data_IF_699950336951
#
_entry.id   IF_699950336951
#
_cell.length_a   1.000
_cell.length_b   1.000
_cell.length_c   1.000
_cell.angle_alpha   90.00
_cell.angle_beta   90.00
_cell.angle_gamma   90.00
#
_symmetry.space_group_name_H-M   'P 1'
#
loop_
_entity.id
_entity.type
_entity.pdbx_description
1 polymer ?
#
# COMPACT_ATOMS: atom_id res chain seq x y z
N UNK A 1 -40.85 47.69 -14.04
CA UNK A 1 -40.34 47.33 -15.39
C UNK A 1 -38.44 48.10 -15.18
N UNK A 2 -37.27 46.59 -15.04
CA UNK A 2 -37.58 45.21 -15.09
C UNK A 2 -36.66 45.64 -13.71
N UNK A 3 -36.34 44.91 -13.33
CA UNK A 3 -35.80 43.02 -13.58
C UNK A 3 -34.80 43.05 -13.87
N UNK A 4 -33.49 42.45 -13.02
CA UNK A 4 -32.46 41.59 -13.50
C UNK A 4 -31.85 41.28 -11.90
N UNK A 5 -32.29 40.02 -11.91
CA UNK A 5 -31.83 39.42 -10.79
C UNK A 5 -30.67 39.12 -10.19
N UNK A 6 -30.08 39.44 -9.33
CA UNK A 6 -28.78 38.75 -8.31
C UNK A 6 -29.08 37.68 -8.42
N UNK A 7 -28.91 36.18 -9.40
CA UNK A 7 -28.79 35.08 -9.19
C UNK A 7 -27.42 35.13 -8.09
N UNK A 8 -27.83 35.24 -6.86
CA UNK A 8 -26.71 34.52 -6.22
C UNK A 8 -26.64 32.77 -6.55
N UNK A 9 -25.05 32.79 -7.31
CA UNK A 9 -25.18 31.48 -7.82
C UNK A 9 -24.81 30.86 -6.40
N UNK A 10 -25.31 29.84 -5.93
CA UNK A 10 -25.15 29.35 -5.32
C UNK A 10 -24.51 28.22 -5.56
N UNK A 11 -22.84 28.73 -5.42
CA UNK A 11 -22.21 27.26 -5.48
C UNK A 11 -22.55 26.25 -4.75
N UNK A 12 -23.20 25.52 -5.62
CA UNK A 12 -23.65 24.15 -4.85
C UNK A 12 -22.26 23.58 -4.42
N UNK A 13 -21.24 23.73 -3.44
CA UNK A 13 -19.97 23.48 -2.72
C UNK A 13 -20.77 21.61 -3.00
N UNK A 14 -20.19 20.79 -3.85
CA UNK A 14 -19.91 19.63 -4.36
C UNK A 14 -19.53 19.07 -2.96
N UNK A 15 -20.75 18.09 -2.30
CA UNK A 15 -20.82 18.38 -0.73
C UNK A 15 -19.94 16.60 -0.60
N UNK A 16 -18.86 17.05 0.11
CA UNK A 16 -18.41 16.02 0.24
C UNK A 16 -18.97 14.46 0.79
N UNK A 17 -18.83 13.26 0.08
CA UNK A 17 -19.32 11.97 -0.02
C UNK A 17 -19.29 11.98 1.43
N UNK A 18 -17.97 11.87 1.90
CA UNK A 18 -17.46 11.54 3.14
C UNK A 18 -18.21 12.09 4.60
N UNK A 19 -18.95 13.10 3.94
CA UNK A 19 -20.46 13.55 5.02
C UNK A 19 -21.54 13.43 4.81
N UNK A 20 -21.87 13.03 3.42
CA UNK A 20 -23.35 12.61 3.10
C UNK A 20 -23.55 10.71 3.53
N UNK A 21 -22.58 10.64 3.65
CA UNK A 21 -22.30 8.54 3.28
C UNK A 21 -22.24 8.31 4.87
N UNK A 22 -23.10 7.39 5.57
CA UNK A 22 -22.65 6.40 6.37
C UNK A 22 -21.13 5.88 6.58
N UNK A 23 -20.18 6.11 7.94
CA UNK A 23 -19.11 5.65 7.89
C UNK A 23 -18.49 3.98 7.02
N UNK A 24 -19.55 3.22 7.33
CA UNK A 24 -19.62 1.66 7.01
C UNK A 24 -19.49 1.67 5.39
N UNK A 25 -20.22 2.66 4.64
CA UNK A 25 -20.19 2.68 3.07
C UNK A 25 -19.10 3.54 2.72
N UNK A 26 -18.86 4.59 3.44
CA UNK A 26 -17.88 5.76 2.89
C UNK A 26 -15.97 4.37 3.34
N UNK A 27 -16.49 3.81 4.14
CA UNK A 27 -15.12 2.51 4.45
C UNK A 27 -14.76 1.45 3.04
N UNK A 28 -15.83 1.04 2.77
CA UNK A 28 -16.57 0.03 1.72
C UNK A 28 -15.99 0.91 0.26
N UNK A 29 -15.93 2.41 -0.26
CA UNK A 29 -15.83 3.12 -1.25
C UNK A 29 -14.58 3.23 -1.25
N UNK A 30 -13.26 3.52 -0.38
CA UNK A 30 -12.12 3.22 0.35
C UNK A 30 -11.67 2.12 0.21
N UNK A 31 -12.13 1.14 0.37
CA UNK A 31 -11.51 0.06 0.71
C UNK A 31 -11.19 -0.85 -0.62
N UNK A 32 -12.06 -0.19 -1.67
CA UNK A 32 -11.79 -0.83 -3.47
C UNK A 32 -10.45 0.81 -3.78
N UNK A 33 -9.52 1.07 -3.37
CA UNK A 33 -8.78 1.84 -3.67
C UNK A 33 -7.35 1.10 -3.33
N UNK A 34 -6.50 0.79 -4.50
CA UNK A 34 -4.87 0.63 -4.19
C UNK A 34 -4.48 1.59 -3.21
N UNK A 35 -3.21 0.76 -2.91
CA UNK A 35 -2.52 1.83 -1.74
C UNK A 35 -2.29 3.36 -2.23
N UNK A 36 -1.42 3.10 -2.84
CA UNK A 36 -0.93 4.29 -3.74
C UNK A 36 -2.56 5.62 -4.09
N UNK A 37 -3.51 5.15 -4.21
CA UNK A 37 -4.76 5.92 -4.24
C UNK A 37 -5.46 6.05 -3.18
N UNK A 38 -5.31 5.20 -1.77
CA UNK A 38 -5.76 5.45 -1.12
C UNK A 38 -4.53 6.65 -0.31
N UNK A 39 -3.24 6.67 -0.10
CA UNK A 39 -2.52 7.19 0.16
C UNK A 39 -3.11 9.00 -0.30
N UNK A 40 -3.19 9.26 -1.75
CA UNK A 40 -3.47 9.88 -2.43
C UNK A 40 -5.07 10.70 -1.98
N UNK A 41 -5.72 9.87 -1.66
CA UNK A 41 -7.03 9.59 -1.00
C UNK A 41 -7.14 10.51 0.44
N UNK A 42 -6.46 10.17 1.46
CA UNK A 42 -5.82 10.56 2.55
C UNK A 42 -5.04 12.28 2.47
N UNK A 43 -4.54 12.79 1.57
CA UNK A 43 -4.16 13.89 1.44
C UNK A 43 -5.46 15.22 0.17
N UNK A 44 -6.41 14.76 0.47
CA UNK A 44 -7.36 15.44 -0.52
C UNK A 44 -8.01 16.41 0.63
N UNK A 45 -8.62 16.01 1.58
CA UNK A 45 -9.05 17.24 2.53
C UNK A 45 -8.96 16.84 3.93
N UNK A 46 -9.33 17.59 5.25
CA UNK A 46 -9.46 16.95 6.74
C UNK A 46 -10.24 16.30 6.49
N UNK A 47 -11.51 15.95 6.32
CA UNK A 47 -12.60 15.38 6.34
C UNK A 47 -11.74 13.77 5.79
N UNK A 48 -11.52 13.56 4.59
CA UNK A 48 -11.07 13.16 4.42
C UNK A 48 -9.30 11.81 4.99
N UNK A 49 -8.82 12.82 5.45
CA UNK A 49 -7.63 12.25 6.00
C UNK A 49 -8.00 11.74 7.59
N UNK A 50 -9.17 12.28 7.98
CA UNK A 50 -9.35 11.96 8.99
C UNK A 50 -10.21 10.51 8.86
N UNK A 51 -10.58 10.40 8.01
CA UNK A 51 -11.54 8.97 7.51
C UNK A 51 -10.77 8.28 7.19
N UNK A 52 -9.73 8.21 6.54
CA UNK A 52 -8.60 7.19 5.94
C UNK A 52 -7.31 6.70 7.38
N UNK A 53 -7.04 7.73 7.94
CA UNK A 53 -5.43 7.89 8.45
C UNK A 53 -5.90 6.76 9.56
N UNK A 54 -6.90 6.82 10.41
CA UNK A 54 -7.16 6.01 11.57
C UNK A 54 -7.79 4.75 11.57
N UNK A 55 -8.55 4.45 10.41
CA UNK A 55 -8.73 3.58 9.94
C UNK A 55 -8.34 1.73 9.75
N UNK A 56 -8.20 1.16 11.05
CA UNK A 56 -7.76 -0.12 10.58
C UNK A 56 -8.13 -1.07 9.42
N UNK A 57 -9.55 -1.06 9.54
CA UNK A 57 -10.27 -1.96 8.53
C UNK A 57 -9.66 -1.42 6.73
N UNK A 58 -9.16 -0.61 6.51
CA UNK A 58 -8.84 -0.16 5.57
C UNK A 58 -7.03 -0.45 5.54
N UNK A 59 -6.36 -0.47 6.15
CA UNK A 59 -4.83 -0.94 6.18
C UNK A 59 -4.23 -2.16 6.73
N UNK A 60 -5.43 -2.91 7.81
CA UNK A 60 -4.73 -4.41 7.88
C UNK A 60 -5.33 -4.92 6.97
N UNK A 61 -6.23 -5.52 5.82
CA UNK A 61 -6.16 -6.62 4.61
C UNK A 61 -4.73 -5.99 3.45
N UNK A 62 -4.02 -4.79 3.28
CA UNK A 62 -2.79 -4.50 2.84
C UNK A 62 -1.77 -4.95 3.73
N UNK A 63 -1.76 -4.82 4.78
CA UNK A 63 -0.64 -5.86 5.95
C UNK A 63 -0.59 -7.11 6.10
N UNK A 64 -1.70 -7.88 5.62
CA UNK A 64 -2.34 -9.33 5.65
C UNK A 64 -1.11 -9.28 4.54
N UNK A 65 -1.66 -8.86 3.35
CA UNK A 65 -1.13 -9.14 2.02
C UNK A 65 0.59 -9.43 2.23
N UNK A 66 0.91 -8.30 2.36
CA UNK A 66 2.03 -7.78 2.50
C UNK A 66 3.02 -9.47 3.86
N UNK A 67 2.31 -9.74 4.64
CA UNK A 67 2.61 -10.79 5.73
C UNK A 67 2.93 -11.73 5.21
N UNK A 68 2.21 -12.21 4.21
CA UNK A 68 2.21 -13.54 3.35
C UNK A 68 3.86 -13.63 2.94
N UNK A 69 4.60 -12.53 2.45
CA UNK A 69 5.46 -12.10 1.79
C UNK A 69 7.13 -12.29 3.09
N UNK A 70 6.51 -11.14 3.96
CA UNK A 70 7.38 -10.34 5.18
C UNK A 70 6.68 -10.37 6.59
N UNK A 71 6.49 -11.76 6.57
CA UNK A 71 6.00 -12.23 8.12
C UNK A 71 7.19 -11.92 9.16
N UNK A 72 7.92 -12.24 9.34
CA UNK A 72 8.88 -12.10 10.24
C UNK A 72 8.82 -10.70 10.84
N UNK A 73 8.81 -9.19 9.50
CA UNK A 73 9.02 -7.98 9.79
C UNK A 73 7.63 -7.14 10.06
N UNK A 74 6.39 -7.75 9.59
CA UNK A 74 5.09 -7.28 10.32
C UNK A 74 4.74 -7.91 11.31
N UNK A 75 5.24 -8.93 11.90
CA UNK A 75 4.79 -9.62 12.97
C UNK A 75 5.78 -9.41 14.55
N UNK A 76 6.90 -8.48 13.91
CA UNK A 76 7.91 -7.43 15.15
C UNK A 76 7.27 -6.43 15.11
N UNK A 77 6.81 -5.55 13.96
CA UNK A 77 6.13 -4.59 13.84
C UNK A 77 4.61 -4.44 14.65
N UNK A 78 4.18 -5.29 14.53
CA UNK A 78 2.77 -5.49 15.51
C UNK A 78 3.03 -5.59 16.76
N UNK A 79 4.04 -6.74 17.35
CA UNK A 79 4.54 -6.95 18.25
C UNK A 79 4.94 -5.73 18.97
N UNK A 80 5.75 -4.45 18.28
CA UNK A 80 5.86 -3.20 18.51
C UNK A 80 4.95 -2.29 18.63
N UNK A 81 3.57 -2.66 18.80
CA UNK A 81 2.33 -1.90 19.11
C UNK A 81 2.29 -0.85 17.74
N UNK A 82 3.34 -0.83 16.80
CA UNK A 82 2.57 0.26 15.45
C UNK A 82 1.11 0.13 14.86
N UNK A 83 0.43 0.85 14.69
CA UNK A 83 -1.07 1.23 13.69
C UNK A 83 -0.86 0.37 13.00
N UNK A 84 -1.49 0.35 12.31
CA UNK A 84 -1.60 -1.25 10.81
C UNK A 84 -1.27 -0.12 9.36
N UNK A 85 -1.51 1.46 10.07
CA UNK A 85 -0.95 1.89 8.60
C UNK A 85 0.86 2.00 8.39
N UNK A 86 0.98 2.59 9.90
CA UNK A 86 3.20 2.44 10.09
C UNK A 86 3.40 1.57 9.39
N UNK A 87 2.79 0.08 10.06
CA UNK A 87 3.12 -1.24 9.46
C UNK A 87 3.31 -1.67 8.11
N UNK A 88 1.93 -1.18 7.42
CA UNK A 88 1.92 -1.19 5.82
C UNK A 88 3.27 0.08 5.10
N UNK A 89 3.76 1.45 5.84
CA UNK A 89 4.40 2.23 5.20
C UNK A 89 6.06 1.58 5.42
N UNK A 90 6.22 1.01 6.60
CA UNK A 90 7.68 0.82 6.92
C UNK A 90 8.16 -0.95 5.77
N UNK A 91 6.79 -1.54 5.85
CA UNK A 91 6.80 -2.93 4.96
C UNK A 91 6.31 -2.92 2.99
N UNK A 92 6.41 -1.95 2.99
CA UNK A 92 5.31 -2.10 1.64
C UNK A 92 6.95 -2.01 0.88
N UNK A 93 7.68 -1.45 0.66
CA UNK A 93 8.44 -1.37 -0.56
C UNK A 93 9.22 -2.88 -0.29
N UNK A 94 10.04 -3.49 0.98
CA UNK A 94 10.44 -4.09 1.42
C UNK A 94 9.46 -5.66 0.74
N UNK A 95 8.34 -5.61 0.70
CA UNK A 95 7.21 -6.68 0.53
C UNK A 95 7.54 -6.99 -1.12
N UNK A 96 7.31 -5.65 -1.56
CA UNK A 96 7.33 -5.55 -3.46
C UNK A 96 8.37 -6.42 -3.32
N UNK A 97 9.41 -5.59 -2.90
CA UNK A 97 10.51 -6.16 -3.60
C UNK A 97 10.97 -7.47 -3.64
N UNK A 98 10.69 -7.67 -2.08
CA UNK A 98 10.88 -9.60 -1.89
C UNK A 98 10.26 -10.30 -2.88
N UNK A 99 8.66 -9.88 -3.05
CA UNK A 99 7.83 -10.51 -3.70
C UNK A 99 8.22 -10.87 -5.09
N UNK A 100 9.13 -9.95 -5.98
CA UNK A 100 9.28 -9.83 -7.01
C UNK A 100 10.75 -11.36 -7.63
N UNK A 101 11.20 -10.75 -6.18
CA UNK A 101 12.64 -12.07 -6.30
C UNK A 101 12.43 -13.24 -5.63
N UNK A 102 11.14 -13.48 -5.06
CA UNK A 102 10.56 -14.82 -4.65
C UNK A 102 9.52 -15.83 -5.87
N UNK A 103 9.23 -14.39 -6.69
CA UNK A 103 8.64 -14.79 -7.98
C UNK A 103 9.50 -15.34 -9.46
N UNK A 104 10.98 -15.03 -9.06
CA UNK A 104 11.91 -15.20 -9.88
C UNK A 104 11.75 -14.51 -11.19
N UNK A 105 10.96 -13.06 -11.10
CA UNK A 105 10.89 -11.90 -12.33
C UNK A 105 12.53 -11.43 -12.05
N UNK A 106 13.39 -11.94 -11.15
CA UNK A 106 14.50 -11.03 -10.80
C UNK A 106 15.95 -12.36 -11.33
N UNK A 107 15.51 -13.26 -11.70
CA UNK A 107 15.89 -15.16 -11.53
C UNK A 107 17.02 -14.72 -12.41
N UNK A 108 18.04 -14.96 -12.96
CA UNK A 108 18.96 -15.08 -13.75
C UNK A 108 19.53 -13.53 -14.30
N UNK A 109 19.86 -12.78 -13.31
CA UNK A 109 20.26 -11.60 -14.00
C UNK A 109 21.86 -11.44 -14.05
N UNK A 110 22.10 -11.43 -15.60
CA UNK A 110 23.19 -11.09 -16.22
C UNK A 110 24.40 -10.00 -15.87
N UNK A 111 23.62 -9.19 -15.82
CA UNK A 111 23.98 -7.52 -15.48
C UNK A 111 23.48 -6.66 -14.58
N UNK A 112 24.07 -6.00 -13.65
CA UNK A 112 23.37 -4.79 -12.71
C UNK A 112 22.42 -3.70 -13.79
N UNK A 113 22.72 -3.97 -14.91
CA UNK A 113 21.72 -3.30 -15.85
C UNK A 113 20.46 -3.76 -15.93
N UNK A 114 19.87 -5.16 -15.87
CA UNK A 114 18.86 -5.87 -15.78
C UNK A 114 17.96 -5.38 -14.72
N UNK A 115 18.74 -5.01 -13.30
CA UNK A 115 18.15 -4.60 -12.39
C UNK A 115 17.55 -3.67 -12.33
N UNK A 116 15.86 -3.31 -12.22
CA UNK A 116 15.17 -2.38 -12.13
C UNK A 116 16.03 -1.01 -11.17
N UNK A 117 15.82 -0.42 -11.15
CA UNK A 117 16.62 1.20 -11.22
C UNK A 117 15.75 1.92 -9.86
N UNK A 118 14.59 1.26 -9.88
CA UNK A 118 13.70 2.11 -8.58
C UNK A 118 13.65 1.35 -7.61
N UNK A 119 13.67 -0.26 -7.84
CA UNK A 119 13.25 -0.69 -7.09
C UNK A 119 14.03 -2.01 -6.01
N UNK A 120 15.10 -1.08 -5.89
CA UNK A 120 15.99 -1.64 -4.69
C UNK A 120 15.78 -1.08 -3.38
N UNK A 121 15.75 -1.74 -2.20
CA UNK A 121 15.33 -1.26 -0.73
C UNK A 121 16.59 -1.91 -0.18
N UNK A 122 17.22 -1.34 1.20
CA UNK A 122 17.87 -2.32 2.04
C UNK A 122 16.98 -2.97 2.71
N UNK A 123 17.61 -4.22 2.91
CA UNK A 123 17.01 -5.59 3.78
C UNK A 123 18.56 -6.22 4.53
N UNK A 124 18.03 -6.07 5.72
CA UNK A 124 18.70 -7.34 6.65
C UNK A 124 19.51 -8.38 5.90
N UNK A 125 20.54 -9.25 6.19
CA UNK A 125 21.11 -10.20 5.98
C UNK A 125 19.86 -11.22 5.90
N UNK A 126 19.42 -11.50 7.00
CA UNK A 126 18.16 -12.91 6.90
C UNK A 126 17.29 -12.99 5.80
N UNK A 127 16.69 -11.18 5.31
CA UNK A 127 16.13 -11.28 3.78
C UNK A 127 16.68 -11.41 2.76
N UNK A 128 17.90 -11.24 2.83
CA UNK A 128 18.17 -12.00 1.44
C UNK A 128 18.82 -13.37 1.72
N UNK A 129 19.50 -14.14 2.51
CA UNK A 129 19.32 -15.07 3.10
C UNK A 129 17.78 -15.86 2.32
N UNK A 130 16.96 -15.62 2.77
CA UNK A 130 15.87 -16.62 2.15
C UNK A 130 15.30 -16.16 0.78
N UNK A 131 15.54 -15.08 -0.32
CA UNK A 131 15.81 -14.60 -1.10
C UNK A 131 16.87 -15.68 -2.28
N UNK A 132 18.07 -15.64 -1.18
CA UNK A 132 19.29 -16.67 -1.85
C UNK A 132 18.91 -17.97 -2.13
N UNK A 133 17.99 -18.79 -0.93
CA UNK A 133 18.03 -19.86 -0.84
C UNK A 133 16.37 -20.30 -1.68
N UNK A 134 15.87 -19.57 -1.80
CA UNK A 134 14.51 -19.63 -2.98
C UNK A 134 15.08 -19.74 -4.45
N UNK A 135 16.02 -19.09 -4.56
CA UNK A 135 16.95 -18.69 -5.87
C UNK A 135 17.86 -20.05 -5.94
N UNK A 136 18.32 -20.05 -4.95
CA UNK A 136 19.34 -21.67 -5.28
C UNK A 136 18.58 -22.66 -5.46
N UNK A 137 16.88 -22.66 -4.65
CA UNK A 137 16.14 -24.25 -4.88
C UNK A 137 15.35 -24.23 -6.44
N UNK A 138 15.64 -22.85 -6.96
CA UNK A 138 14.93 -23.13 -8.61
C UNK A 138 16.22 -23.41 -9.41
N UNK A 139 17.38 -23.49 -9.10
CA UNK A 139 18.65 -23.87 -10.09
C UNK A 139 18.27 -25.29 -10.06
N UNK A 140 18.00 -25.92 -8.56
CA UNK A 140 17.81 -27.24 -8.60
C UNK A 140 17.16 -28.11 -9.33
N UNK A 141 16.03 -27.07 -9.03
CA UNK A 141 14.57 -27.65 -10.11
C UNK A 141 14.69 -27.70 -11.65
N UNK A 142 15.28 -26.79 -12.39
CA UNK A 142 15.93 -26.59 -13.25
C UNK A 142 16.28 -28.01 -14.26
N UNK A 143 17.79 -28.29 -13.13
CA UNK A 143 18.48 -29.26 -13.58
C UNK A 143 18.46 -30.77 -13.00
N UNK A 144 16.73 -31.09 -13.23
CA UNK A 144 16.51 -32.86 -12.97
C UNK A 144 15.65 -32.54 -13.97
#
# INVERSE_FOLDING_TARGET
>A
MNSADAECRSTTSQSNFVELLPPEVTCKIFSQLDIQSLCRASETCWSWHRTIRNNDALWKPYCLTARAVCQREIDNDIKSGYTWKVILLRNYQKSKVKHEWLSGRYSNIRSPASLPEKLMCPMDADTWGEILDAELGREVEKSQ
#
